data_IF_927531004852
#
_entry.id   IF_927531004852
#
_cell.length_a   1.000
_cell.length_b   1.000
_cell.length_c   1.000
_cell.angle_alpha   90.00
_cell.angle_beta   90.00
_cell.angle_gamma   90.00
#
_symmetry.space_group_name_H-M   'P 1'
#
loop_
_entity.id
_entity.type
_entity.pdbx_description
1 polymer ?
#
# COMPACT_ATOMS: atom_id res chain seq x y z
N UNK A 1 20.64 12.90 7.77
CA UNK A 1 22.19 13.62 8.50
C UNK A 1 22.49 14.84 7.61
N UNK A 2 23.22 14.58 6.58
CA UNK A 2 24.10 15.54 5.69
C UNK A 2 22.69 16.69 5.11
N UNK A 3 21.59 16.28 4.96
CA UNK A 3 20.80 17.12 4.44
C UNK A 3 20.25 18.26 5.45
N UNK A 4 20.06 17.51 6.77
CA UNK A 4 19.78 18.60 7.64
C UNK A 4 21.24 19.44 7.90
N UNK A 5 22.13 19.36 7.79
CA UNK A 5 23.58 20.20 8.33
C UNK A 5 23.53 20.59 7.17
N UNK A 6 23.65 20.72 5.88
CA UNK A 6 23.44 21.89 4.67
C UNK A 6 22.60 22.47 5.04
N UNK A 7 21.26 22.20 5.52
CA UNK A 7 19.78 22.45 5.32
C UNK A 7 20.04 23.99 6.50
N UNK A 8 20.97 23.73 7.35
CA UNK A 8 20.84 24.75 8.41
C UNK A 8 22.12 25.33 8.15
N UNK A 9 23.06 25.02 7.59
CA UNK A 9 24.34 25.77 7.09
C UNK A 9 23.98 27.38 5.82
N UNK A 10 22.99 26.53 5.01
CA UNK A 10 21.97 27.44 4.34
C UNK A 10 20.64 28.32 4.84
N UNK A 11 20.66 28.17 5.92
CA UNK A 11 19.11 28.68 6.41
C UNK A 11 19.13 30.12 6.05
N UNK A 12 20.18 30.94 5.74
CA UNK A 12 19.98 32.03 5.69
C UNK A 12 19.98 32.76 4.40
N UNK A 13 20.33 32.04 3.51
CA UNK A 13 20.53 32.15 2.34
C UNK A 13 19.57 32.82 1.26
N UNK A 14 18.07 32.38 1.44
CA UNK A 14 17.22 33.23 1.09
C UNK A 14 16.79 34.31 1.23
N UNK A 15 16.81 34.78 2.84
CA UNK A 15 16.87 36.28 2.92
C UNK A 15 18.24 37.06 2.78
N UNK A 16 19.30 36.59 2.58
CA UNK A 16 20.48 37.29 2.36
C UNK A 16 20.33 37.42 0.47
N UNK A 17 19.56 36.40 -0.27
CA UNK A 17 19.79 37.19 -1.79
C UNK A 17 18.19 37.78 -2.05
N UNK A 18 17.40 37.45 -1.10
CA UNK A 18 16.07 38.59 -1.61
C UNK A 18 16.22 39.65 -0.65
N UNK A 19 16.53 39.94 0.48
CA UNK A 19 16.45 41.05 1.04
C UNK A 19 17.80 41.81 0.88
N UNK A 20 18.71 41.29 1.21
CA UNK A 20 19.78 41.78 1.12
C UNK A 20 20.40 42.40 -0.54
N UNK A 21 19.89 41.66 -1.43
CA UNK A 21 20.21 41.29 -2.92
C UNK A 21 22.02 40.92 -2.88
N UNK A 22 22.30 40.15 -2.51
CA UNK A 22 23.30 39.85 -2.48
C UNK A 22 23.24 38.11 -3.60
N UNK A 23 24.40 38.41 -4.47
CA UNK A 23 24.62 37.11 -5.36
C UNK A 23 24.58 36.31 -4.49
N UNK A 24 24.18 35.02 -5.53
CA UNK A 24 24.04 33.54 -4.70
C UNK A 24 25.39 32.96 -4.11
N UNK A 25 26.53 33.19 -4.32
CA UNK A 25 28.04 32.74 -4.27
C UNK A 25 28.48 33.55 -3.27
N UNK A 26 27.92 34.71 -3.10
CA UNK A 26 28.44 35.71 -1.90
C UNK A 26 27.38 35.44 -0.63
N UNK A 27 26.13 34.72 -1.18
CA UNK A 27 25.37 34.78 -0.12
C UNK A 27 25.29 33.28 0.84
N UNK A 28 25.61 32.16 0.15
CA UNK A 28 26.22 30.87 0.53
C UNK A 28 27.51 31.06 1.47
N UNK A 29 28.06 31.79 1.17
CA UNK A 29 29.70 32.15 1.94
C UNK A 29 29.08 32.70 3.54
N UNK A 30 28.32 33.81 3.36
CA UNK A 30 28.04 34.68 4.29
C UNK A 30 26.86 33.67 5.40
N UNK A 31 25.89 33.26 4.66
CA UNK A 31 25.14 31.99 5.18
C UNK A 31 25.77 31.25 6.50
N UNK A 32 26.92 30.23 5.29
CA UNK A 32 28.14 29.69 6.58
C UNK A 32 28.80 29.84 6.97
N UNK A 33 29.44 31.70 7.56
CA UNK A 33 29.73 32.09 8.60
C UNK A 33 29.05 32.62 9.54
N UNK A 34 27.42 33.11 9.11
CA UNK A 34 26.58 33.08 10.69
C UNK A 34 26.28 31.85 10.99
N UNK A 35 26.07 30.51 10.57
CA UNK A 35 26.18 29.49 11.34
C UNK A 35 27.41 28.52 11.86
N UNK A 36 28.13 29.06 11.45
CA UNK A 36 29.68 28.32 11.74
C UNK A 36 29.18 28.10 13.37
N UNK A 37 29.13 29.44 14.23
CA UNK A 37 29.62 29.32 15.78
C UNK A 37 28.84 28.25 16.56
N UNK A 38 27.54 28.57 15.95
CA UNK A 38 26.14 28.18 16.74
C UNK A 38 25.28 27.15 16.19
N UNK A 39 26.39 26.21 15.10
CA UNK A 39 25.64 25.38 14.40
C UNK A 39 24.58 23.97 15.33
N UNK A 40 25.86 23.55 16.34
CA UNK A 40 25.39 22.41 17.33
C UNK A 40 24.41 22.87 17.96
N UNK A 41 24.74 24.32 18.70
CA UNK A 41 23.54 24.58 19.43
C UNK A 41 21.78 24.77 18.72
N UNK A 42 21.76 25.47 17.27
CA UNK A 42 20.69 25.52 16.59
C UNK A 42 20.10 23.90 16.13
N UNK A 43 20.92 22.97 15.93
CA UNK A 43 20.91 21.54 15.50
C UNK A 43 20.41 20.84 17.17
N UNK A 44 20.68 20.82 17.76
CA UNK A 44 20.38 20.20 19.57
C UNK A 44 18.90 20.82 19.34
N UNK A 45 19.05 22.00 19.17
CA UNK A 45 17.90 22.65 20.28
C UNK A 45 16.68 22.29 18.92
N UNK A 46 16.90 22.39 17.68
CA UNK A 46 15.76 21.60 16.72
C UNK A 46 15.33 19.88 17.17
N UNK A 47 16.60 19.20 17.16
CA UNK A 47 16.60 18.13 17.29
C UNK A 47 15.37 17.88 18.82
N UNK A 48 15.90 18.38 19.80
CA UNK A 48 15.56 18.33 21.28
C UNK A 48 14.06 18.98 21.21
N UNK A 49 13.14 19.88 20.40
CA UNK A 49 11.92 20.56 20.43
C UNK A 49 11.42 19.43 19.17
N UNK A 50 11.90 19.17 17.72
CA UNK A 50 11.04 17.61 17.12
C UNK A 50 10.52 16.65 18.32
N UNK A 51 12.22 16.11 18.84
CA UNK A 51 11.81 14.84 19.70
C UNK A 51 10.45 15.15 20.78
N UNK A 52 10.50 16.25 21.62
CA UNK A 52 9.34 16.55 22.80
C UNK A 52 7.59 16.59 22.25
N UNK A 53 7.90 17.55 20.58
CA UNK A 53 6.67 17.31 20.24
C UNK A 53 6.01 16.04 20.28
N UNK A 54 7.12 14.84 18.93
CA UNK A 54 7.08 13.57 19.01
C UNK A 54 6.78 12.72 19.90
N UNK A 55 6.97 12.98 21.49
CA UNK A 55 6.49 12.41 22.24
C UNK A 55 5.37 12.95 23.00
N UNK A 56 5.14 14.25 22.81
CA UNK A 56 3.58 14.73 23.31
C UNK A 56 2.70 14.18 22.22
N UNK A 57 2.63 14.19 20.80
CA UNK A 57 1.78 13.61 20.07
C UNK A 57 1.86 12.43 20.28
N UNK A 58 2.52 11.66 20.32
CA UNK A 58 2.09 10.14 20.06
C UNK A 58 1.65 9.58 21.53
N UNK A 59 1.96 10.49 22.67
CA UNK A 59 0.97 10.15 23.71
C UNK A 59 -0.29 10.55 23.73
N UNK A 60 -0.45 11.55 23.40
CA UNK A 60 -2.03 12.35 23.19
C UNK A 60 -2.87 11.06 21.80
N UNK A 61 -2.08 10.80 20.88
CA UNK A 61 -2.84 10.04 19.87
C UNK A 61 -2.95 8.37 20.36
N UNK A 62 -2.11 8.03 21.46
CA UNK A 62 -2.39 6.51 21.85
C UNK A 62 -3.41 6.83 23.00
N UNK A 63 -3.65 7.92 23.48
CA UNK A 63 -4.82 8.05 24.56
C UNK A 63 -6.08 8.06 24.09
N UNK A 64 -6.22 8.72 23.28
CA UNK A 64 -7.03 9.19 22.16
C UNK A 64 -7.39 7.16 21.62
N UNK A 65 -6.54 6.94 20.47
CA UNK A 65 -6.51 5.19 20.24
C UNK A 65 -7.12 4.50 21.42
N UNK A 66 -6.50 4.37 22.89
CA UNK A 66 -7.26 3.97 24.23
C UNK A 66 -8.82 3.98 24.41
N UNK A 67 -8.84 5.09 24.42
CA UNK A 67 -10.19 5.82 25.02
C UNK A 67 -11.54 5.54 23.64
N UNK A 68 -10.57 5.63 22.48
CA UNK A 68 -11.68 4.72 21.23
C UNK A 68 -11.97 3.38 21.43
N UNK A 69 -11.25 2.59 21.98
CA UNK A 69 -11.45 1.11 21.85
C UNK A 69 -12.48 0.90 23.10
N UNK A 70 -12.81 1.70 23.98
CA UNK A 70 -13.59 1.65 25.05
C UNK A 70 -14.74 2.05 24.67
N UNK A 71 -15.17 3.19 23.75
CA UNK A 71 -16.47 3.66 22.99
C UNK A 71 -16.84 2.88 21.74
N UNK A 72 -16.43 2.09 21.36
CA UNK A 72 -16.51 1.07 19.98
C UNK A 72 -16.99 0.05 20.63
N UNK A 73 -17.16 -0.17 21.86
CA UNK A 73 -18.31 -1.04 22.40
C UNK A 73 -19.62 -0.66 23.23
N UNK A 74 -19.91 0.48 22.46
CA UNK A 74 -20.69 1.47 22.61
C UNK A 74 -21.88 2.08 22.00
N UNK A 75 -23.06 2.71 22.23
CA UNK A 75 -23.94 3.17 20.75
C UNK A 75 -23.71 4.31 20.66
N UNK A 76 -22.50 4.76 21.18
CA UNK A 76 -21.90 6.31 20.90
C UNK A 76 -20.47 5.99 20.09
N UNK A 77 -20.01 4.97 19.95
CA UNK A 77 -18.81 4.74 19.14
C UNK A 77 -18.17 5.76 18.21
N UNK A 78 -19.38 5.68 17.25
CA UNK A 78 -19.49 6.71 15.68
C UNK A 78 -19.16 8.26 16.55
N UNK A 79 -20.03 8.91 16.99
CA UNK A 79 -19.87 9.63 18.06
C UNK A 79 -18.56 10.56 18.17
N UNK A 80 -18.01 9.20 19.39
CA UNK A 80 -16.77 9.69 19.93
C UNK A 80 -15.80 9.63 19.11
N UNK A 81 -15.95 8.62 17.71
CA UNK A 81 -14.64 8.54 16.67
C UNK A 81 -14.57 10.09 15.60
N UNK A 82 -15.69 10.57 15.57
CA UNK A 82 -16.10 12.13 15.18
C UNK A 82 -15.83 12.74 15.81
N UNK A 83 -15.26 13.29 16.96
CA UNK A 83 -14.87 14.10 17.59
C UNK A 83 -13.39 13.58 18.35
N UNK A 84 -13.17 12.52 18.32
CA UNK A 84 -11.40 12.51 18.61
C UNK A 84 -10.73 12.71 17.06
N UNK A 85 -11.52 12.00 15.83
CA UNK A 85 -10.46 12.92 14.56
C UNK A 85 -10.70 14.13 14.31
N UNK A 86 -11.69 14.83 14.96
CA UNK A 86 -11.41 16.28 14.90
C UNK A 86 -10.10 17.05 15.82
N UNK A 87 -10.12 16.40 16.81
CA UNK A 87 -9.16 16.86 17.93
C UNK A 87 -7.62 16.66 17.17
N UNK A 88 -7.82 15.40 16.69
CA UNK A 88 -6.24 14.37 16.23
C UNK A 88 -5.86 15.67 14.86
N UNK A 89 -6.79 16.43 14.21
CA UNK A 89 -6.71 17.05 13.28
C UNK A 89 -6.65 18.39 13.73
N UNK A 90 -7.17 18.88 14.91
CA UNK A 90 -6.68 20.26 15.23
C UNK A 90 -5.39 20.23 15.75
N UNK A 91 -5.25 19.21 16.40
CA UNK A 91 -3.69 19.04 16.91
C UNK A 91 -2.33 18.83 16.06
N UNK A 92 -2.73 18.29 14.65
CA UNK A 92 -1.80 18.40 13.67
C UNK A 92 -1.62 19.74 13.23
N UNK A 93 -2.85 20.55 12.72
CA UNK A 93 -2.52 21.96 12.67
C UNK A 93 -1.71 22.68 13.40
N UNK A 94 -1.98 22.63 14.72
CA UNK A 94 -1.76 23.46 15.88
C UNK A 94 0.09 23.06 15.60
N UNK A 95 0.54 21.83 15.31
CA UNK A 95 2.03 21.62 15.40
C UNK A 95 2.41 21.40 13.74
N UNK A 96 1.82 21.79 13.13
CA UNK A 96 2.31 22.00 11.66
C UNK A 96 2.47 24.04 11.79
N UNK A 97 1.49 24.51 12.32
CA UNK A 97 1.67 26.35 12.91
C UNK A 97 3.23 26.21 13.25
N UNK A 98 3.23 25.56 14.45
CA UNK A 98 3.87 25.67 15.68
C UNK A 98 5.18 25.33 15.08
N UNK A 99 5.83 24.62 14.08
CA UNK A 99 7.01 24.11 13.54
C UNK A 99 7.26 24.98 12.65
N UNK A 100 6.18 25.33 11.86
CA UNK A 100 6.32 26.25 10.60
C UNK A 100 7.10 27.85 11.23
N UNK A 101 6.26 28.10 12.68
CA UNK A 101 6.79 29.57 13.28
C UNK A 101 7.80 29.18 13.71
N UNK A 102 8.42 28.03 14.86
CA UNK A 102 10.16 27.70 14.81
C UNK A 102 11.14 28.12 14.06
N UNK A 103 10.67 27.89 13.02
CA UNK A 103 11.61 27.60 11.35
C UNK A 103 11.83 28.60 11.08
N UNK A 104 10.78 29.62 10.79
CA UNK A 104 10.75 31.23 10.66
C UNK A 104 11.75 31.86 11.70
N UNK A 105 11.50 31.36 13.15
CA UNK A 105 12.07 31.96 13.78
C UNK A 105 13.46 31.85 14.12
N UNK A 106 13.61 30.77 13.62
CA UNK A 106 15.41 29.96 13.23
C UNK A 106 15.86 30.88 12.50
N UNK A 107 15.50 31.24 11.26
CA UNK A 107 15.41 31.96 9.87
C UNK A 107 16.25 33.23 10.30
N UNK A 108 14.89 33.87 10.89
CA UNK A 108 15.05 35.33 11.58
C UNK A 108 16.00 35.37 12.56
N UNK A 109 16.58 34.29 13.68
CA UNK A 109 17.70 34.55 14.34
C UNK A 109 19.37 34.67 13.44
N UNK A 110 19.23 33.60 13.09
CA UNK A 110 20.30 32.80 11.78
C UNK A 110 20.91 34.33 10.79
N UNK A 111 19.72 34.77 10.36
CA UNK A 111 20.03 36.06 9.42
C UNK A 111 20.52 37.05 9.97
N UNK A 112 19.59 37.70 10.83
CA UNK A 112 19.84 39.24 11.68
C UNK A 112 20.89 38.93 12.99
N UNK A 113 20.99 37.87 13.69
CA UNK A 113 21.82 37.62 14.78
C UNK A 113 21.19 37.92 15.94
N UNK A 114 20.19 38.61 15.91
CA UNK A 114 19.59 39.97 16.79
C UNK A 114 17.89 39.29 16.52
N UNK A 115 17.38 39.68 17.74
CA UNK A 115 16.30 39.48 18.59
C UNK A 115 15.27 41.12 18.35
N UNK A 116 15.80 42.25 18.12
CA UNK A 116 15.21 43.08 18.23
C UNK A 116 14.23 43.51 16.91
N UNK A 117 14.26 42.91 15.82
CA UNK A 117 12.93 43.27 14.77
C UNK A 117 11.38 42.57 15.51
N UNK A 118 11.89 41.87 16.47
CA UNK A 118 10.38 41.25 17.88
C UNK A 118 9.97 42.27 18.33
N UNK A 119 10.97 43.41 18.59
CA UNK A 119 10.18 44.44 19.44
C UNK A 119 9.94 45.61 18.96
N UNK A 120 9.48 45.32 17.60
CA UNK A 120 9.13 46.65 16.92
C UNK A 120 7.77 46.11 17.27
N UNK A 121 6.39 47.05 17.57
CA UNK A 121 5.15 46.74 17.66
C UNK A 121 4.43 46.90 15.89
N UNK A 122 4.13 45.76 15.26
CA UNK A 122 3.05 45.99 14.54
C UNK A 122 2.54 47.24 14.61
N UNK A 123 2.61 47.91 13.24
CA UNK A 123 1.35 49.61 12.94
C UNK A 123 0.41 48.79 12.32
N UNK A 124 -0.33 48.61 13.56
CA UNK A 124 -1.97 48.50 12.76
C UNK A 124 -2.68 49.44 12.07
N UNK A 125 -2.70 48.99 10.77
CA UNK A 125 -3.74 49.57 10.27
C UNK A 125 -4.81 50.05 10.83
N UNK A 126 -5.34 51.35 11.32
CA UNK A 126 -6.79 51.58 11.85
C UNK A 126 -7.61 50.99 10.76
N UNK A 127 -8.04 50.22 10.13
CA UNK A 127 -9.27 49.63 9.48
C UNK A 127 -10.61 50.47 9.95
N UNK A 128 -11.13 51.37 8.89
CA UNK A 128 -12.80 51.17 9.30
C UNK A 128 -13.61 50.59 10.29
N UNK A 129 -14.49 50.80 11.34
CA UNK A 129 -14.94 49.93 12.07
C UNK A 129 -16.39 49.19 11.23
N UNK A 130 -16.86 49.40 9.83
CA UNK A 130 -17.27 48.93 9.34
C UNK A 130 -16.67 47.06 8.19
N UNK A 131 -15.78 47.97 8.22
CA UNK A 131 -14.66 46.70 7.44
C UNK A 131 -14.54 45.94 8.14
N UNK A 132 -14.32 46.05 9.62
CA UNK A 132 -13.43 45.68 10.58
C UNK A 132 -14.98 44.03 10.84
N UNK A 133 -16.00 44.86 10.88
CA UNK A 133 -17.28 44.03 10.91
C UNK A 133 -17.21 42.70 10.13
N UNK A 134 -17.51 43.46 8.83
CA UNK A 134 -17.34 42.44 7.41
C UNK A 134 -16.31 41.44 7.64
N UNK A 135 -15.47 42.28 7.78
CA UNK A 135 -13.99 41.24 7.40
C UNK A 135 -13.95 39.84 8.81
N UNK A 136 -14.80 40.58 10.35
CA UNK A 136 -14.70 39.16 11.01
C UNK A 136 -16.11 38.07 10.70
N UNK A 137 -17.11 38.84 10.00
CA UNK A 137 -18.23 38.16 9.82
C UNK A 137 -17.71 37.29 8.75
N UNK A 138 -17.17 37.07 7.34
CA UNK A 138 -16.76 36.84 6.73
C UNK A 138 -15.57 35.58 6.67
N UNK A 139 -14.73 36.15 7.52
CA UNK A 139 -14.21 34.89 8.73
C UNK A 139 -14.51 34.06 9.15
N UNK A 140 -15.64 34.56 10.29
CA UNK A 140 -16.38 33.54 10.74
C UNK A 140 -17.15 32.58 10.01
N UNK A 141 -18.11 33.09 8.80
CA UNK A 141 -18.88 32.57 7.86
C UNK A 141 -17.84 30.81 6.86
N UNK A 142 -16.16 31.36 6.87
CA UNK A 142 -15.40 31.00 6.16
C UNK A 142 -15.10 29.49 7.51
N UNK A 143 -14.87 30.08 8.15
CA UNK A 143 -14.57 29.28 9.77
C UNK A 143 -15.85 27.91 9.67
N UNK A 144 -17.03 28.42 9.74
CA UNK A 144 -17.84 27.43 9.90
C UNK A 144 -17.93 26.60 8.80
N UNK A 145 -18.16 27.26 7.55
CA UNK A 145 -18.29 27.02 6.60
C UNK A 145 -16.93 25.16 6.14
N UNK A 146 -16.12 25.68 6.55
CA UNK A 146 -14.33 24.62 6.60
C UNK A 146 -14.82 23.42 7.61
N UNK A 147 -15.09 23.88 8.85
CA UNK A 147 -15.51 23.13 9.86
C UNK A 147 -16.67 22.15 9.32
N UNK A 148 -17.84 22.69 8.68
CA UNK A 148 -18.67 21.70 8.28
C UNK A 148 -18.18 20.53 7.23
N UNK A 149 -17.52 20.96 6.42
CA UNK A 149 -16.83 20.58 5.40
C UNK A 149 -16.06 19.18 5.89
N UNK A 150 -15.48 19.71 6.93
CA UNK A 150 -14.20 19.23 7.70
C UNK A 150 -14.91 17.91 8.66
N UNK A 151 -16.09 18.06 9.01
CA UNK A 151 -17.33 16.95 9.93
C UNK A 151 -17.70 16.15 8.73
N UNK A 152 -18.20 16.98 7.37
CA UNK A 152 -18.85 15.86 6.38
C UNK A 152 -17.95 14.83 6.02
N UNK A 153 -16.35 15.29 5.20
CA UNK A 153 -15.46 14.33 5.11
C UNK A 153 -15.19 13.53 6.25
N UNK A 154 -15.03 13.77 7.77
CA UNK A 154 -14.61 12.33 8.63
C UNK A 154 -15.98 11.52 8.69
N UNK A 155 -17.14 12.31 8.25
CA UNK A 155 -18.32 11.29 8.55
C UNK A 155 -18.49 10.30 7.18
N UNK A 156 -17.64 10.68 6.20
CA UNK A 156 -17.71 9.85 5.15
C UNK A 156 -16.63 8.77 5.40
N UNK A 157 -15.38 9.03 6.00
CA UNK A 157 -14.44 8.70 6.26
C UNK A 157 -15.00 7.35 7.23
N UNK A 158 -15.59 7.86 8.25
CA UNK A 158 -15.39 6.87 9.46
C UNK A 158 -16.68 5.69 9.14
N UNK A 159 -17.95 6.24 8.22
CA UNK A 159 -18.88 5.23 7.76
C UNK A 159 -18.25 4.38 6.98
N UNK A 160 -16.65 4.05 6.64
CA UNK A 160 -15.72 3.41 5.57
C UNK A 160 -16.30 3.20 4.19
N UNK A 161 -16.46 4.30 3.91
CA UNK A 161 -17.09 4.20 2.38
C UNK A 161 -15.46 5.07 1.72
N UNK A 162 -14.50 4.59 2.51
CA UNK A 162 -13.03 4.79 1.80
C UNK A 162 -12.45 3.15 2.43
N UNK A 163 -13.21 2.45 3.00
CA UNK A 163 -12.94 0.99 2.71
C UNK A 163 -13.36 -0.31 1.71
N UNK A 164 -12.33 -0.12 0.73
CA UNK A 164 -12.48 -1.36 -0.32
C UNK A 164 -12.44 -2.57 0.17
N UNK A 165 -14.25 -3.33 -0.50
CA UNK A 165 -13.84 -5.16 -0.12
C UNK A 165 -12.64 -5.74 -0.98
N UNK A 166 -11.67 -5.72 -1.34
CA UNK A 166 -10.78 -6.56 -1.76
C UNK A 166 -11.60 -8.25 -2.79
N UNK A 167 -10.93 -8.18 -3.75
CA UNK A 167 -11.45 -9.56 -4.62
C UNK A 167 -10.33 -10.45 -3.38
N UNK A 168 -10.96 -11.82 -3.13
CA UNK A 168 -10.60 -12.53 -2.36
C UNK A 168 -9.85 -13.96 -3.30
N UNK A 169 -8.17 -13.82 -3.06
CA UNK A 169 -7.20 -14.77 -3.52
C UNK A 169 -6.79 -15.95 -2.88
N UNK A 170 -7.34 -17.42 -3.04
CA UNK A 170 -6.32 -18.00 -2.22
C UNK A 170 -5.53 -18.53 -2.91
N UNK A 171 -4.19 -18.42 -2.34
CA UNK A 171 -3.07 -18.66 -2.76
C UNK A 171 -2.51 -20.10 -3.07
N UNK A 172 -1.89 -20.45 -3.99
CA UNK A 172 -2.05 -21.89 -4.39
C UNK A 172 -2.98 -23.43 -4.35
N UNK A 173 -4.14 -22.89 -4.11
CA UNK A 173 -5.64 -23.15 -3.97
C UNK A 173 -5.16 -23.74 -2.81
N UNK A 174 -4.88 -23.20 -1.57
CA UNK A 174 -5.26 -24.13 0.24
C UNK A 174 -5.76 -22.85 0.70
N UNK A 175 -6.07 -23.16 1.93
CA UNK A 175 -6.45 -22.21 3.23
C UNK A 175 -5.82 -23.01 4.34
N UNK A 176 -4.96 -22.30 5.14
CA UNK A 176 -4.25 -22.40 6.19
C UNK A 176 -4.36 -24.03 6.17
N UNK A 177 -3.37 -24.23 5.34
CA UNK A 177 -2.72 -26.05 5.30
C UNK A 177 -3.13 -26.85 4.85
N UNK A 178 -5.08 -26.28 4.45
CA UNK A 178 -6.09 -27.54 4.61
C UNK A 178 -5.79 -29.07 3.31
N UNK A 179 -4.36 -28.35 2.40
CA UNK A 179 -4.17 -29.73 1.72
C UNK A 179 -2.98 -29.20 1.12
N UNK A 180 -2.34 -30.20 0.04
CA UNK A 180 -1.33 -29.91 -0.71
C UNK A 180 -1.23 -28.82 -1.75
N UNK A 181 -0.49 -27.80 -1.49
CA UNK A 181 -0.65 -26.38 -2.35
C UNK A 181 -0.68 -27.33 -3.98
N UNK A 182 -1.33 -26.24 -4.92
CA UNK A 182 -1.66 -26.93 -6.40
C UNK A 182 -1.99 -27.67 -6.73
N UNK A 183 -2.86 -28.87 -5.81
CA UNK A 183 -3.55 -29.76 -6.10
C UNK A 183 -4.73 -29.93 -6.05
N UNK A 184 -5.77 -30.73 -7.61
CA UNK A 184 -7.16 -31.07 -7.46
C UNK A 184 -7.57 -30.86 -5.91
N UNK A 185 -7.17 -31.78 -5.12
CA UNK A 185 -7.91 -32.83 -3.51
C UNK A 185 -8.26 -31.30 -2.98
N UNK A 186 -7.12 -30.41 -3.00
CA UNK A 186 -6.98 -28.70 -2.39
C UNK A 186 -7.70 -28.03 -3.12
N UNK A 187 -7.98 -27.80 -4.13
CA UNK A 187 -8.43 -26.31 -4.87
C UNK A 187 -10.26 -26.86 -4.36
N UNK A 188 -10.39 -28.17 -4.57
CA UNK A 188 -11.98 -28.65 -4.46
C UNK A 188 -12.44 -28.78 -2.97
N UNK A 189 -11.36 -28.32 -2.27
CA UNK A 189 -11.71 -28.45 -0.50
C UNK A 189 -12.01 -26.94 -0.36
N UNK A 190 -10.64 -25.76 -1.09
CA UNK A 190 -10.69 -24.34 -0.79
C UNK A 190 -11.73 -24.05 -1.97
N UNK A 191 -12.35 -24.55 -2.75
CA UNK A 191 -13.39 -23.76 -3.98
C UNK A 191 -15.05 -24.08 -2.66
N UNK A 192 -15.04 -24.89 -1.89
CA UNK A 192 -16.09 -24.89 -0.59
C UNK A 192 -16.35 -23.55 0.35
N UNK A 193 -15.05 -22.59 0.41
CA UNK A 193 -14.75 -21.29 0.96
C UNK A 193 -15.24 -20.21 0.02
N UNK A 194 -15.34 -20.51 -0.87
CA UNK A 194 -15.81 -19.46 -2.11
C UNK A 194 -15.06 -17.96 -2.22
N UNK A 195 -13.31 -18.73 -2.94
CA UNK A 195 -12.72 -17.20 -3.25
C UNK A 195 -13.34 -16.74 -4.24
N UNK A 196 -12.93 -15.01 -4.58
CA UNK A 196 -13.17 -15.13 -6.18
C UNK A 196 -11.71 -15.82 -7.03
N UNK A 197 -11.54 -15.65 -6.80
CA UNK A 197 -9.89 -17.06 -7.76
C UNK A 197 -9.10 -17.51 -6.65
N UNK A 198 -8.49 -18.29 -7.45
CA UNK A 198 -7.91 -19.57 -6.68
C UNK A 198 -6.74 -19.43 -7.46
N UNK A 199 -5.39 -19.23 -7.17
CA UNK A 199 -4.13 -18.72 -7.70
C UNK A 199 -3.55 -20.09 -7.91
N UNK A 200 -2.77 -20.00 -8.75
CA UNK A 200 -1.99 -21.51 -8.96
C UNK A 200 -0.77 -21.71 -10.04
N UNK A 201 -0.17 -22.40 -10.04
CA UNK A 201 1.35 -22.49 -10.87
C UNK A 201 1.16 -23.17 -11.84
N UNK A 202 1.64 -22.86 -12.68
CA UNK A 202 2.42 -24.00 -14.08
C UNK A 202 3.72 -23.78 -14.44
N UNK A 203 4.13 -24.86 -14.89
CA UNK A 203 5.78 -25.05 -15.60
C UNK A 203 5.50 -25.76 -16.40
N UNK A 204 5.95 -25.81 -17.52
CA UNK A 204 6.84 -26.84 -18.46
C UNK A 204 7.12 -27.87 -18.76
N UNK A 205 6.82 -28.98 -18.66
CA UNK A 205 7.66 -30.25 -18.84
C UNK A 205 8.41 -30.58 -19.76
N UNK A 206 9.03 -31.68 -19.84
CA UNK A 206 10.37 -32.15 -21.02
C UNK A 206 9.84 -32.05 -22.25
N UNK A 207 8.41 -32.58 -22.55
CA UNK A 207 7.68 -32.81 -23.74
C UNK A 207 6.21 -31.53 -24.02
N UNK A 208 7.05 -30.53 -23.40
CA UNK A 208 6.30 -29.10 -23.87
C UNK A 208 4.71 -29.26 -23.81
N UNK A 209 4.58 -30.22 -22.05
CA UNK A 209 3.00 -30.02 -21.92
C UNK A 209 3.26 -28.86 -20.69
N UNK A 210 1.88 -28.44 -20.21
CA UNK A 210 1.64 -27.90 -18.21
C UNK A 210 1.73 -28.82 -17.67
N UNK A 211 1.91 -28.90 -16.69
CA UNK A 211 2.16 -29.01 -15.14
C UNK A 211 1.96 -28.58 -14.03
N UNK A 212 0.87 -28.73 -13.24
CA UNK A 212 1.10 -28.01 -11.74
C UNK A 212 1.51 -27.66 -10.72
N UNK A 213 2.49 -27.10 -10.59
CA UNK A 213 3.57 -27.02 -9.74
C UNK A 213 4.85 -25.39 -9.29
N UNK A 214 4.39 -25.05 -7.96
CA UNK A 214 5.22 -24.29 -7.94
C UNK A 214 6.43 -24.08 -8.19
N UNK A 215 7.31 -24.89 -6.65
CA UNK A 215 8.69 -25.11 -6.92
C UNK A 215 9.81 -25.47 -8.20
N UNK A 216 10.56 -24.77 -8.03
CA UNK A 216 11.69 -25.34 -9.35
C UNK A 216 12.07 -26.39 -9.45
N UNK A 217 12.36 -27.34 -8.34
CA UNK A 217 12.12 -28.74 -8.01
C UNK A 217 11.11 -29.80 -7.62
N UNK A 218 11.58 -30.85 -7.54
CA UNK A 218 10.08 -31.57 -6.89
C UNK A 218 10.88 -32.31 -5.30
N UNK A 219 11.76 -31.41 -5.05
CA UNK A 219 12.55 -31.66 -3.88
C UNK A 219 11.49 -31.78 -1.91
N UNK A 220 11.51 -30.58 -2.66
CA UNK A 220 10.17 -30.07 -1.36
C UNK A 220 9.55 -31.35 -1.00
N UNK A 221 8.34 -31.09 -2.09
CA UNK A 221 6.93 -32.03 -1.83
C UNK A 221 7.38 -33.38 -1.80
N UNK A 222 8.32 -33.86 -3.37
CA UNK A 222 8.22 -35.41 -3.62
C UNK A 222 9.44 -35.94 -3.22
N UNK A 223 10.48 -35.37 -2.43
CA UNK A 223 11.79 -35.88 -2.31
C UNK A 223 12.28 -36.28 -3.86
N UNK A 224 12.38 -35.95 -4.53
CA UNK A 224 12.99 -36.01 -5.90
C UNK A 224 13.54 -34.77 -6.20
N UNK A 225 14.96 -34.94 -7.03
CA UNK A 225 15.97 -33.83 -7.39
C UNK A 225 15.73 -33.74 -8.52
N UNK A 226 14.84 -33.00 -9.29
CA UNK A 226 14.60 -33.11 -10.62
C UNK A 226 13.51 -31.82 -10.41
N UNK A 227 13.65 -31.39 -11.93
CA UNK A 227 13.04 -30.28 -12.22
C UNK A 227 12.16 -30.42 -13.08
N UNK A 228 10.91 -30.24 -13.45
CA UNK A 228 9.58 -30.36 -13.99
C UNK A 228 9.48 -30.49 -15.00
N UNK A 229 10.76 -29.99 -16.18
CA UNK A 229 11.25 -29.33 -17.30
C UNK A 229 12.26 -30.83 -17.37
N UNK A 230 12.63 -31.66 -16.84
CA UNK A 230 13.36 -32.92 -16.91
C UNK A 230 12.83 -34.27 -16.92
N UNK A 231 11.02 -33.57 -16.51
CA UNK A 231 9.92 -35.45 -16.83
C UNK A 231 8.93 -35.09 -17.84
N UNK A 232 8.37 -36.07 -18.31
CA UNK A 232 7.18 -35.78 -19.29
C UNK A 232 6.11 -35.92 -18.39
N UNK A 233 4.86 -35.22 -18.65
CA UNK A 233 3.96 -35.10 -17.66
C UNK A 233 3.34 -36.14 -17.33
N UNK A 234 3.29 -37.42 -18.34
CA UNK A 234 3.02 -38.61 -18.13
C UNK A 234 4.03 -39.13 -16.86
N UNK A 235 5.13 -38.83 -16.60
CA UNK A 235 5.70 -39.23 -15.32
C UNK A 235 5.45 -38.10 -13.94
N UNK A 236 5.21 -37.01 -14.61
CA UNK A 236 4.93 -36.34 -13.36
C UNK A 236 4.10 -36.41 -12.55
N UNK A 237 2.93 -36.69 -13.16
CA UNK A 237 1.17 -37.79 -12.64
C UNK A 237 0.91 -38.90 -11.99
N UNK A 238 2.34 -39.01 -12.13
CA UNK A 238 2.46 -40.32 -11.16
C UNK A 238 3.57 -40.10 -9.72
N UNK A 239 4.18 -38.70 -9.82
CA UNK A 239 4.16 -39.32 -8.45
C UNK A 239 3.35 -38.34 -7.43
N UNK A 240 3.57 -38.23 -5.91
CA UNK A 240 3.06 -38.09 -4.94
C UNK A 240 3.38 -37.04 -4.50
N UNK A 241 3.09 -35.90 -3.84
CA UNK A 241 3.23 -35.16 -3.21
C UNK A 241 3.07 -35.19 -1.82
N UNK A 242 3.43 -34.16 -1.13
CA UNK A 242 3.15 -34.12 0.28
C UNK A 242 3.18 -33.22 0.83
N UNK A 243 2.40 -32.69 1.80
CA UNK A 243 2.60 -31.50 2.90
C UNK A 243 1.15 -31.74 3.37
N UNK A 244 1.73 -30.62 5.11
CA UNK A 244 0.73 -30.53 5.85
C UNK A 244 -0.41 -31.70 6.09
N UNK A 245 0.15 -32.60 6.42
CA UNK A 245 0.26 -34.20 6.69
C UNK A 245 -0.92 -34.58 5.44
N UNK A 246 -1.30 -34.27 4.65
CA UNK A 246 -1.97 -34.57 2.98
C UNK A 246 -0.91 -35.02 2.00
N UNK A 247 -1.04 -35.89 1.28
CA UNK A 247 -0.86 -36.33 0.00
C UNK A 247 -1.69 -36.22 -1.50
N UNK A 248 -1.57 -35.86 -2.61
CA UNK A 248 -2.56 -35.64 -3.63
C UNK A 248 -0.97 -36.58 -4.56
N UNK A 249 -1.61 -36.61 -6.00
CA UNK A 249 -0.60 -36.26 -7.25
C UNK A 249 -0.77 -35.14 -7.62
N UNK A 250 0.84 -34.86 -8.47
CA UNK A 250 0.63 -33.93 -9.60
C UNK A 250 -0.19 -33.93 -10.42
N UNK A 251 -0.98 -32.66 -10.78
CA UNK A 251 -1.73 -32.75 -11.90
C UNK A 251 -1.51 -32.06 -13.29
N UNK A 252 -1.84 -32.59 -14.43
CA UNK A 252 -1.71 -31.50 -14.94
C UNK A 252 -2.73 -30.35 -15.09
N UNK A 253 -2.09 -29.54 -16.19
CA UNK A 253 -2.88 -27.86 -16.21
C UNK A 253 -4.41 -28.38 -16.39
N UNK A 254 -4.70 -29.34 -17.51
CA UNK A 254 -6.06 -29.69 -18.25
C UNK A 254 -6.52 -30.32 -17.37
N UNK A 255 -6.06 -31.52 -16.27
CA UNK A 255 -6.91 -32.01 -15.71
C UNK A 255 -7.38 -30.82 -14.61
N UNK A 256 -6.51 -30.23 -14.11
CA UNK A 256 -6.77 -28.89 -12.88
C UNK A 256 -7.54 -27.98 -13.13
N UNK A 257 -7.40 -27.06 -14.67
CA UNK A 257 -8.46 -26.84 -15.02
C UNK A 257 -10.58 -26.64 -14.90
N UNK A 258 -10.21 -28.50 -15.35
CA UNK A 258 -11.45 -29.20 -15.23
C UNK A 258 -11.76 -29.38 -14.22
N UNK A 259 -11.16 -29.71 -13.08
CA UNK A 259 -11.59 -29.45 -11.63
C UNK A 259 -11.87 -28.09 -11.68
N UNK A 260 -11.62 -26.91 -11.32
CA UNK A 260 -11.67 -25.50 -11.34
C UNK A 260 -12.86 -25.47 -11.82
N UNK A 261 -13.41 -25.71 -13.06
CA UNK A 261 -14.77 -25.05 -13.57
C UNK A 261 -16.07 -26.38 -13.00
N UNK A 262 -15.79 -27.61 -12.86
CA UNK A 262 -16.66 -28.17 -12.73
C UNK A 262 -16.85 -27.37 -11.08
N UNK A 263 -16.33 -27.01 -10.71
CA UNK A 263 -16.59 -26.17 -9.28
C UNK A 263 -16.85 -25.46 -9.21
N UNK A 264 -16.88 -24.42 -10.55
CA UNK A 264 -17.59 -23.15 -11.11
C UNK A 264 -16.32 -21.90 -9.58
N UNK A 265 -15.03 -22.11 -10.03
CA UNK A 265 -13.86 -21.82 -9.28
C UNK A 265 -13.19 -21.31 -10.23
N UNK A 266 -12.90 -20.00 -10.21
CA UNK A 266 -11.76 -18.90 -11.09
C UNK A 266 -10.30 -19.17 -11.06
N UNK A 267 -10.12 -18.89 -11.66
CA UNK A 267 -8.09 -19.30 -11.57
C UNK A 267 -7.52 -17.76 -12.23
N UNK A 268 -6.57 -17.67 -11.46
CA UNK A 268 -5.64 -16.94 -11.79
C UNK A 268 -3.97 -17.97 -11.91
N UNK A 269 -3.71 -17.94 -12.80
CA UNK A 269 -2.91 -18.68 -13.29
C UNK A 269 -1.50 -18.08 -13.59
N UNK A 270 -0.75 -18.27 -12.78
CA UNK A 270 0.97 -18.06 -12.88
C UNK A 270 1.64 -18.81 -13.88
N UNK A 271 2.18 -18.24 -14.97
CA UNK A 271 3.16 -19.11 -15.73
C UNK A 271 4.15 -18.39 -15.17
N UNK A 272 5.00 -19.64 -14.68
CA UNK A 272 6.48 -19.87 -14.31
C UNK A 272 7.44 -20.21 -15.53
N UNK A 273 8.36 -19.69 -15.37
CA UNK A 273 9.46 -19.45 -16.58
C UNK A 273 10.34 -19.66 -15.82
N UNK A 274 11.33 -21.08 -16.64
CA UNK A 274 12.23 -21.82 -16.51
C UNK A 274 13.32 -21.52 -17.62
N UNK A 275 14.80 -22.27 -17.74
CA UNK A 275 15.28 -22.43 -18.88
C UNK A 275 14.87 -22.94 -20.02
N UNK A 276 13.65 -23.97 -19.98
CA UNK A 276 13.45 -24.81 -20.78
C UNK A 276 12.09 -23.67 -21.23
N UNK A 277 11.61 -22.68 -20.68
CA UNK A 277 10.33 -22.02 -21.18
C UNK A 277 10.77 -21.43 -22.32
N UNK A 278 9.72 -21.35 -23.44
CA UNK A 278 10.33 -20.48 -24.69
C UNK A 278 8.85 -19.81 -25.48
N UNK A 279 9.30 -19.10 -26.56
CA UNK A 279 8.29 -18.13 -26.78
C UNK A 279 7.11 -19.38 -27.47
N UNK A 280 7.68 -20.11 -28.19
CA UNK A 280 6.69 -21.55 -28.40
C UNK A 280 5.41 -21.91 -27.46
N UNK A 281 6.02 -21.74 -26.17
CA UNK A 281 5.17 -22.59 -25.63
C UNK A 281 4.28 -21.29 -24.57
N UNK A 282 4.49 -20.41 -24.57
CA UNK A 282 3.48 -18.93 -24.69
C UNK A 282 2.69 -19.26 -25.66
N UNK A 283 2.77 -19.01 -27.24
CA UNK A 283 1.66 -19.62 -28.35
C UNK A 283 0.89 -20.56 -28.12
N UNK A 284 1.26 -21.90 -27.42
CA UNK A 284 0.71 -22.79 -27.13
C UNK A 284 -0.07 -22.65 -26.49
N UNK A 285 0.54 -22.51 -25.22
CA UNK A 285 -0.77 -22.07 -23.53
C UNK A 285 -2.14 -20.84 -24.31
N UNK A 286 -1.76 -20.02 -25.07
CA UNK A 286 -2.74 -19.44 -25.76
C UNK A 286 -3.85 -20.30 -26.75
N UNK A 287 -2.90 -20.58 -27.77
CA UNK A 287 -3.79 -21.67 -28.62
C UNK A 287 -4.69 -22.37 -27.91
N UNK A 288 -4.11 -22.93 -26.91
CA UNK A 288 -4.92 -24.09 -26.12
C UNK A 288 -5.96 -23.91 -25.16
N UNK A 289 -5.64 -23.00 -24.20
CA UNK A 289 -6.29 -22.69 -23.28
C UNK A 289 -6.84 -20.89 -23.17
N UNK A 290 -6.60 -20.50 -24.07
CA UNK A 290 -6.59 -18.79 -24.20
C UNK A 290 -8.70 -18.58 -24.73
N UNK A 291 -9.15 -19.51 -25.27
CA UNK A 291 -10.59 -19.52 -25.10
C UNK A 291 -11.25 -19.90 -24.38
N UNK A 292 -11.02 -20.94 -23.46
CA UNK A 292 -11.33 -21.51 -22.22
C UNK A 292 -11.15 -20.41 -21.37
N UNK A 293 -10.17 -19.95 -20.98
CA UNK A 293 -9.71 -18.88 -19.86
C UNK A 293 -10.66 -17.94 -20.15
N UNK A 294 -11.12 -17.17 -20.98
CA UNK A 294 -11.50 -16.41 -21.20
C UNK A 294 -13.04 -16.40 -20.85
N UNK A 295 -13.70 -17.69 -21.86
CA UNK A 295 -14.85 -18.26 -21.52
C UNK A 295 -15.56 -18.36 -19.73
N UNK A 296 -14.61 -18.32 -19.21
CA UNK A 296 -14.70 -18.58 -17.34
C UNK A 296 -14.26 -17.40 -16.69
N UNK A 297 -13.93 -16.47 -17.75
CA UNK A 297 -13.32 -15.26 -16.61
C UNK A 297 -12.01 -15.71 -15.67
N UNK A 298 -10.79 -16.20 -16.22
CA UNK A 298 -9.75 -16.79 -15.75
C UNK A 298 -8.63 -15.79 -15.81
N UNK A 299 -7.84 -15.57 -15.23
CA UNK A 299 -6.72 -14.61 -15.24
C UNK A 299 -5.62 -15.51 -15.18
N UNK A 300 -4.28 -14.28 -15.89
CA UNK A 300 -2.98 -15.02 -15.70
C UNK A 300 -2.18 -13.76 -15.00
N UNK A 301 -1.18 -14.24 -14.33
CA UNK A 301 0.23 -13.48 -14.23
C UNK A 301 1.25 -14.27 -14.33
N UNK A 302 2.49 -13.53 -14.35
CA UNK A 302 3.68 -13.81 -14.50
C UNK A 302 4.69 -12.99 -14.01
N UNK A 303 5.59 -13.37 -13.62
CA UNK A 303 7.14 -12.43 -13.44
C UNK A 303 7.51 -12.13 -14.38
N UNK A 304 7.91 -12.80 -15.77
CA UNK A 304 8.55 -13.08 -17.01
C UNK A 304 8.07 -11.65 -17.99
N UNK A 305 8.28 -10.39 -17.93
CA UNK A 305 7.88 -9.05 -18.73
C UNK A 305 7.94 -9.85 -20.16
N UNK A 306 8.59 -10.65 -20.69
CA UNK A 306 8.41 -11.35 -21.87
C UNK A 306 7.40 -11.38 -22.37
N UNK A 307 7.05 -12.89 -21.39
CA UNK A 307 5.64 -13.63 -21.57
C UNK A 307 4.64 -12.98 -20.87
N UNK A 308 4.85 -11.89 -20.15
CA UNK A 308 3.17 -11.05 -20.04
C UNK A 308 2.89 -9.72 -21.43
N UNK A 309 4.17 -9.53 -22.25
CA UNK A 309 3.85 -8.72 -23.59
C UNK A 309 3.77 -9.62 -24.79
N UNK A 310 4.11 -11.13 -24.71
CA UNK A 310 3.69 -11.87 -25.87
C UNK A 310 2.21 -12.19 -25.57
N UNK A 311 1.56 -12.44 -24.21
CA UNK A 311 0.33 -12.63 -23.73
C UNK A 311 -0.26 -11.95 -24.17
N UNK A 312 -0.13 -10.86 -24.12
CA UNK A 312 -1.17 -9.48 -24.24
C UNK A 312 -0.66 -9.17 -26.07
N UNK A 313 0.39 -9.74 -26.60
CA UNK A 313 0.23 -9.48 -28.33
C UNK A 313 -0.96 -10.70 -29.32
N UNK A 314 -0.39 -11.65 -28.27
CA UNK A 314 -1.15 -13.04 -28.65
C UNK A 314 -2.97 -12.81 -28.78
N UNK A 315 -3.14 -12.39 -27.46
CA UNK A 315 -4.48 -12.19 -26.91
C UNK A 315 -4.60 -10.88 -26.20
N UNK A 316 -5.23 -9.69 -26.85
CA UNK A 316 -5.30 -8.70 -26.26
C UNK A 316 -6.40 -8.61 -25.01
N UNK A 317 -7.23 -9.61 -25.21
CA UNK A 317 -8.95 -9.74 -24.79
C UNK A 317 -8.13 -10.60 -23.07
N UNK A 318 -7.62 -11.38 -22.98
CA UNK A 318 -7.18 -11.99 -21.75
C UNK A 318 -6.48 -11.04 -20.92
N UNK A 319 -6.42 -11.02 -19.77
CA UNK A 319 -6.07 -10.50 -18.28
C UNK A 319 -5.26 -10.91 -18.30
N UNK A 320 -4.03 -10.00 -18.52
CA UNK A 320 -2.80 -10.51 -17.53
C UNK A 320 -2.17 -9.47 -16.86
N UNK A 321 -2.09 -9.82 -15.62
CA UNK A 321 -1.03 -8.88 -14.00
C UNK A 321 0.29 -9.33 -14.39
N UNK A 322 0.81 -8.33 -14.48
CA UNK A 322 2.30 -8.48 -13.77
C UNK A 322 3.40 -8.39 -12.63
N UNK A 323 3.88 -9.61 -12.21
CA UNK A 323 3.84 -9.79 -10.95
C UNK A 323 5.68 -9.25 -10.55
N UNK A 324 5.40 -8.23 -9.45
CA UNK A 324 6.15 -7.45 -8.86
C UNK A 324 6.85 -7.71 -7.63
N UNK A 325 7.54 -9.08 -7.44
CA UNK A 325 8.26 -9.45 -6.06
C UNK A 325 8.34 -8.27 -5.26
N UNK A 326 9.05 -6.86 -5.88
CA UNK A 326 9.53 -5.35 -4.96
C UNK A 326 8.92 -4.25 -6.17
N UNK A 327 8.89 -3.12 -5.80
CA UNK A 327 9.07 -1.51 -6.90
C UNK A 327 9.57 -0.17 -6.03
N UNK A 328 10.46 -0.04 -7.05
CA UNK A 328 11.07 0.90 -6.78
C UNK A 328 10.42 2.61 -7.57
N UNK A 329 9.80 1.58 -8.46
CA UNK A 329 9.42 2.88 -9.47
C UNK A 329 8.15 2.46 -10.30
N UNK A 330 6.93 3.15 -10.62
CA UNK A 330 5.91 2.62 -11.11
C UNK A 330 6.29 1.93 -12.76
N UNK A 331 5.71 0.90 -13.23
CA UNK A 331 6.60 0.40 -14.09
C UNK A 331 4.96 0.79 -15.26
N UNK A 332 5.51 1.70 -16.64
CA UNK A 332 4.59 1.30 -17.58
C UNK A 332 4.41 0.50 -18.56
N UNK A 333 3.46 -0.44 -18.36
CA UNK A 333 3.18 -2.39 -19.00
C UNK A 333 2.21 -2.03 -19.94
N UNK A 334 2.05 -3.18 -21.16
CA UNK A 334 0.70 -3.60 -21.36
C UNK A 334 0.21 -4.10 -20.76
N UNK A 335 0.43 -4.70 -19.47
CA UNK A 335 -0.33 -5.58 -18.34
C UNK A 335 -1.74 -4.72 -18.04
N UNK A 336 -2.53 -5.57 -17.92
CA UNK A 336 -3.97 -5.21 -17.82
C UNK A 336 -4.12 -4.55 -15.64
N UNK A 337 -2.74 -5.37 -14.82
CA UNK A 337 -3.07 -5.38 -13.73
C UNK A 337 -1.25 -5.48 -12.91
N UNK A 338 -1.25 -5.36 -11.76
CA UNK A 338 0.16 -5.92 -11.23
C UNK A 338 -0.21 -6.61 -10.07
N UNK A 339 0.45 -7.68 -10.07
CA UNK A 339 0.51 -8.28 -8.63
C UNK A 339 1.46 -7.85 -7.71
N UNK A 340 2.03 -7.36 -6.59
CA UNK A 340 2.96 -6.86 -6.17
C UNK A 340 2.88 -7.73 -4.71
N UNK A 341 4.41 -7.62 -4.49
CA UNK A 341 4.70 -8.29 -3.15
C UNK A 341 4.22 -7.15 -1.84
N UNK A 342 3.91 -7.24 -0.20
CA UNK A 342 3.03 -6.35 0.07
C UNK A 342 4.32 -5.25 0.60
N UNK A 343 5.57 -5.54 1.14
CA UNK A 343 6.05 -4.92 1.59
C UNK A 343 6.32 -3.74 1.43
N UNK A 344 6.92 -3.44 -0.32
CA UNK A 344 7.14 -2.27 -1.48
C UNK A 344 5.83 -1.90 -2.19
N UNK A 345 4.32 -2.31 -1.59
CA UNK A 345 3.14 -1.70 -2.35
C UNK A 345 3.13 -0.30 -1.18
N UNK A 346 2.56 0.89 -1.53
CA UNK A 346 2.30 1.97 -1.04
C UNK A 346 1.06 2.75 -2.27
N UNK A 347 0.57 3.59 -1.06
CA UNK A 347 -0.59 4.22 -1.72
C UNK A 347 -0.51 4.61 -2.99
N UNK A 348 0.77 5.73 -3.16
CA UNK A 348 1.36 6.20 -4.61
C UNK A 348 1.02 5.00 -5.65
N UNK A 349 1.82 3.73 -5.30
CA UNK A 349 1.52 2.94 -6.72
C UNK A 349 0.03 2.30 -6.82
N UNK A 350 -0.87 2.22 -5.97
CA UNK A 350 -2.06 2.01 -6.06
C UNK A 350 -3.39 3.00 -7.01
N UNK A 351 -3.04 4.08 -6.30
CA UNK A 351 -3.36 5.52 -6.44
C UNK A 351 -2.88 5.47 -8.60
N UNK A 352 -1.58 5.74 -8.22
CA UNK A 352 -1.02 5.24 -10.39
C UNK A 352 -1.55 3.98 -10.98
N UNK A 353 -1.66 3.12 -10.33
CA UNK A 353 -2.70 2.13 -10.97
C UNK A 353 -3.93 2.08 -11.61
N UNK A 354 -4.86 3.19 -10.68
CA UNK A 354 -5.79 3.19 -10.65
C UNK A 354 -6.01 4.17 -11.88
N UNK A 355 -5.50 5.85 -11.90
CA UNK A 355 -5.30 6.64 -12.07
C UNK A 355 -4.99 5.92 -14.34
N UNK A 356 -4.48 4.70 -14.36
CA UNK A 356 -4.02 4.00 -15.22
C UNK A 356 -4.68 3.15 -15.88
N UNK A 357 -6.20 2.77 -15.22
CA UNK A 357 -7.17 1.86 -15.21
C UNK A 357 -6.51 0.27 -14.96
N UNK A 358 -5.32 0.12 -14.00
CA UNK A 358 -4.52 -1.30 -13.56
C UNK A 358 -5.29 -1.68 -12.47
N UNK A 359 -5.59 -3.03 -12.34
CA UNK A 359 -5.69 -3.56 -11.36
C UNK A 359 -4.35 -3.59 -10.38
N UNK A 360 -4.67 -3.84 -9.33
CA UNK A 360 -3.40 -3.78 -8.23
C UNK A 360 -3.96 -4.85 -7.30
N UNK A 361 -3.33 -6.28 -7.45
CA UNK A 361 -3.43 -7.49 -6.25
C UNK A 361 -1.96 -7.54 -5.24
N UNK A 362 -2.33 -7.36 -4.48
CA UNK A 362 -1.29 -7.45 -3.04
C UNK A 362 -1.42 -9.07 -2.69
N UNK A 363 0.18 -9.29 -2.66
CA UNK A 363 0.38 -11.06 -1.64
C UNK A 363 2.03 -11.07 -1.20
N UNK A 364 2.05 -11.87 0.15
CA UNK A 364 0.96 -12.62 0.41
C UNK A 364 0.58 -11.95 1.79
N UNK A 365 -0.72 -11.81 2.27
CA UNK A 365 -1.73 -10.97 2.55
C UNK A 365 -1.95 -11.86 4.02
N UNK A 366 -1.18 -12.52 4.99
CA UNK A 366 -2.15 -13.24 5.71
C UNK A 366 -1.86 -12.90 7.62
N UNK A 367 -2.33 -12.29 7.38
CA UNK A 367 -2.71 -11.41 8.62
C UNK A 367 -3.80 -10.21 8.57
N UNK A 368 -4.84 -10.39 9.89
CA UNK A 368 -5.29 -9.22 9.74
C UNK A 368 -4.80 -7.75 10.03
N UNK A 369 -3.51 -7.55 10.30
CA UNK A 369 -3.16 -6.17 10.01
C UNK A 369 -2.87 -5.52 8.59
N UNK A 370 -1.91 -6.37 7.98
CA UNK A 370 -2.27 -6.19 6.27
C UNK A 370 -3.27 -6.79 5.74
N UNK A 371 -4.39 -7.09 5.88
CA UNK A 371 -5.71 -6.91 5.65
C UNK A 371 -6.17 -5.61 5.57
N UNK A 372 -6.46 -4.80 6.43
CA UNK A 372 -6.69 -4.11 7.02
C UNK A 372 -5.78 -2.87 6.22
N UNK A 373 -4.80 -2.61 6.05
CA UNK A 373 -4.11 -1.88 5.13
C UNK A 373 -4.31 -2.13 3.89
N UNK A 374 -4.68 -3.19 3.47
CA UNK A 374 -4.94 -3.85 2.05
C UNK A 374 -6.63 -2.57 1.87
N UNK A 375 -7.24 -2.92 2.72
CA UNK A 375 -8.36 -2.22 2.55
C UNK A 375 -8.31 -0.65 2.64
N UNK A 376 -7.36 -0.46 3.74
CA UNK A 376 -7.71 1.33 3.34
C UNK A 376 -6.81 1.66 1.87
N UNK A 377 -5.94 0.94 1.62
CA UNK A 377 -5.08 1.63 0.55
C UNK A 377 -6.10 1.23 -0.66
N UNK A 378 -6.91 0.43 -0.79
CA UNK A 378 -7.99 0.51 -2.02
C UNK A 378 -7.21 -0.82 -2.87
N UNK A 379 -6.58 -1.57 -2.55
CA UNK A 379 -5.91 -2.57 -3.66
C UNK A 379 -7.23 -3.21 -3.95
N UNK A 380 -6.99 -4.13 -5.46
CA UNK A 380 -7.78 -4.16 -5.99
C UNK A 380 -8.42 -5.73 -5.83
N UNK A 381 -7.45 -6.63 -5.13
CA UNK A 381 -7.43 -8.18 -4.55
C UNK A 381 -6.06 -8.48 -4.00
N UNK A 382 -6.53 -9.34 -3.25
CA UNK A 382 -5.56 -10.05 -2.16
C UNK A 382 -5.17 -11.68 -2.31
N UNK A 383 -3.58 -11.92 -2.76
CA UNK A 383 -3.80 -13.45 -2.02
C UNK A 383 -3.22 -13.45 -0.93
N UNK A 384 -3.74 -15.17 -0.62
CA UNK A 384 -3.48 -15.20 1.08
C UNK A 384 -3.50 -16.66 1.27
N UNK A 385 -2.79 -17.06 2.09
CA UNK A 385 -2.42 -18.49 2.79
C UNK A 385 -3.91 -18.72 3.48
N UNK A 386 -4.70 -17.55 4.09
CA UNK A 386 -5.11 -17.81 5.26
C UNK A 386 -6.88 -17.15 4.70
N UNK A 387 -7.33 -18.13 3.95
CA UNK A 387 -8.93 -17.71 3.19
C UNK A 387 -9.83 -17.47 4.25
N UNK A 388 -10.34 -17.91 4.55
CA UNK A 388 -11.40 -18.04 5.49
C UNK A 388 -11.17 -16.94 6.93
N UNK A 389 -9.70 -16.65 7.27
CA UNK A 389 -9.39 -15.70 8.34
C UNK A 389 -9.37 -14.22 7.90
N UNK A 390 -8.93 -14.36 6.48
CA UNK A 390 -9.25 -12.69 6.33
C UNK A 390 -10.60 -12.35 5.09
N UNK A 391 -10.96 -13.50 5.18
CA UNK A 391 -12.76 -13.24 4.53
C UNK A 391 -13.57 -12.53 5.85
N UNK A 392 -13.46 -13.43 7.33
CA UNK A 392 -13.92 -12.97 8.30
C UNK A 392 -13.45 -11.37 8.76
N UNK A 393 -11.97 -11.65 8.36
CA UNK A 393 -11.42 -9.69 8.77
C UNK A 393 -12.27 -9.30 7.46
N UNK A 394 -12.50 -8.70 6.45
CA UNK A 394 -13.11 -8.25 5.22
C UNK A 394 -14.67 -8.00 5.68
N UNK A 395 -15.17 -9.10 6.59
CA UNK A 395 -16.43 -8.91 6.77
C UNK A 395 -16.77 -8.26 8.36
N UNK A 396 -15.86 -8.76 8.79
CA UNK A 396 -15.68 -7.71 10.21
C UNK A 396 -15.41 -6.13 10.00
N UNK A 397 -14.55 -5.88 9.30
CA UNK A 397 -14.29 -4.17 9.23
C UNK A 397 -15.53 -4.16 8.12
N UNK A 398 -15.87 -4.31 7.22
CA UNK A 398 -17.41 -3.83 6.14
C UNK A 398 -18.34 -4.07 6.84
N UNK A 399 -19.42 -4.64 7.93
CA UNK A 399 -20.01 -4.75 8.62
C UNK A 399 -20.34 -3.98 9.93
N UNK A 400 -19.32 -4.06 10.50
CA UNK A 400 -18.83 -2.88 11.67
C UNK A 400 -17.25 -2.68 12.01
N UNK A 401 -17.41 -1.41 11.26
CA UNK A 401 -16.24 -0.77 11.31
C UNK A 401 -15.86 -0.51 12.69
N UNK A 402 -14.29 -0.92 13.27
CA UNK A 402 -13.80 -0.82 14.06
C UNK A 402 -13.14 1.13 14.37
N UNK A 403 -13.65 1.85 15.21
CA UNK A 403 -13.37 3.27 14.75
C UNK A 403 -12.12 3.58 15.68
N UNK A 404 -11.63 2.76 16.46
CA UNK A 404 -10.47 2.62 16.47
C UNK A 404 -9.16 2.19 15.92
N UNK A 405 -9.57 1.25 14.83
CA UNK A 405 -8.91 0.96 13.60
C UNK A 405 -8.74 2.05 12.59
N UNK A 406 -9.55 2.59 12.56
CA UNK A 406 -9.91 3.86 11.74
C UNK A 406 -9.27 4.73 11.91
N UNK A 407 -9.16 5.48 13.02
CA UNK A 407 -8.32 6.38 14.00
C UNK A 407 -6.62 5.99 13.55
N UNK A 408 -6.23 4.86 14.12
CA UNK A 408 -4.90 4.21 13.92
C UNK A 408 -4.63 4.39 12.47
N UNK A 409 -5.38 3.91 11.67
CA UNK A 409 -4.97 3.95 10.23
C UNK A 409 -4.77 5.57 9.93
N UNK A 410 -5.46 6.73 10.00
CA UNK A 410 -5.38 8.21 10.05
C UNK A 410 -3.78 8.73 10.62
N UNK A 411 -3.92 7.93 11.98
CA UNK A 411 -2.37 8.39 12.40
C UNK A 411 -1.47 8.23 11.89
N UNK A 412 -1.12 6.51 11.02
CA UNK A 412 0.08 6.29 10.20
C UNK A 412 0.10 6.79 8.70
N UNK A 413 -1.16 7.04 8.35
CA UNK A 413 -1.37 8.34 6.88
C UNK A 413 -0.51 9.72 7.07
N UNK A 414 -0.81 10.00 8.05
CA UNK A 414 0.00 11.20 8.64
C UNK A 414 1.20 11.27 8.78
N UNK A 415 1.56 10.05 9.35
CA UNK A 415 3.40 9.58 9.31
C UNK A 415 4.04 9.70 8.32
N UNK A 416 3.41 9.20 7.15
CA UNK A 416 4.07 8.76 5.96
C UNK A 416 4.26 10.24 5.04
N UNK A 417 3.20 10.97 4.99
CA UNK A 417 3.29 12.24 3.76
C UNK A 417 4.08 12.74 4.93
N UNK A 418 4.78 13.11 6.05
CA UNK A 418 5.67 13.96 6.36
C UNK A 418 6.99 13.23 5.70
N UNK A 419 7.50 12.22 4.66
CA UNK A 419 8.41 11.90 4.80
C UNK A 419 8.63 12.11 2.70
N UNK A 420 7.95 12.36 2.58
CA UNK A 420 7.81 13.41 0.79
C UNK A 420 8.26 14.85 0.70
#
# INVERSE_FOLDING_TARGET
>A
MLAGYLGIRLISLLPLMIVDRLPWKTAVTRSWQQTRHHLWRYLWTMIVTLFMIFLIVTTIYTLIYVAQLQFDKTSFAMAAATVNLFIMEAITEIIICYTTAIFMMLIIVCYRQDFTLLRQQPQYFNEAPRLRKLTRASVAIGLLLATSLLVAVNLVYLNGLVITKPIMISHRGVDNGNGVQNTIPALIKTSKEHPDYVEMDIQVTKDHQFVVMHDPTLKALAGVKKKPSQLTLKQLEKITVRENGYQAKIPSFDAYLKAAHKHHQKLLVEIKTSSAYTAADTKRFIDRYGVTLLAHHDQVHTLSFKVMRDLKRLDQKQFVSYILPYNLTFPHTVANGYTMEVTTLNDQFVDKADRNHKTVYAWDIDNTDQMDQMMFMGVTGVVTDNLTEMQQEVKSNTDHPSYAKLLLTFMNELSLTSNE
#
